data_IF_227257146550
#
_entry.id   IF_227257146550
#
_cell.length_a   1.000
_cell.length_b   1.000
_cell.length_c   1.000
_cell.angle_alpha   90.00
_cell.angle_beta   90.00
_cell.angle_gamma   90.00
#
_symmetry.space_group_name_H-M   'P 1'
#
loop_
_entity.id
_entity.type
_entity.pdbx_description
1 polymer ?
#
# COMPACT_ATOMS: atom_id res chain seq x y z
N UNK A 1 23.19 0.01 -19.43
CA UNK A 1 24.26 0.52 -18.10
C UNK A 1 24.17 -0.65 -17.24
N UNK A 2 24.74 -1.53 -16.59
CA UNK A 2 24.79 -2.18 -15.14
C UNK A 2 25.40 -1.49 -14.20
N UNK A 3 25.23 -1.79 -13.14
CA UNK A 3 25.02 -1.11 -11.74
C UNK A 3 24.99 -2.26 -10.73
N UNK A 4 26.08 -2.14 -9.98
CA UNK A 4 26.25 -3.68 -8.63
C UNK A 4 25.97 -3.26 -7.52
N UNK A 5 25.64 -1.31 -7.14
CA UNK A 5 25.36 -0.98 -6.38
C UNK A 5 24.14 0.38 -6.70
N UNK A 6 23.82 0.37 -5.18
CA UNK A 6 22.95 1.85 -5.11
C UNK A 6 23.78 3.04 -5.76
N UNK A 7 22.86 4.01 -6.58
CA UNK A 7 23.45 5.42 -6.86
C UNK A 7 22.59 6.08 -5.86
N UNK A 8 23.81 6.70 -5.39
CA UNK A 8 23.32 7.45 -4.55
C UNK A 8 23.26 9.16 -5.32
N UNK A 9 22.37 10.31 -5.04
CA UNK A 9 22.22 11.39 -5.77
C UNK A 9 21.93 12.40 -4.63
N UNK A 10 22.92 13.81 -4.35
CA UNK A 10 22.50 14.60 -3.48
C UNK A 10 22.88 15.80 -4.62
N UNK A 11 22.15 16.85 -5.17
CA UNK A 11 22.23 17.35 -6.73
C UNK A 11 20.75 18.29 -6.38
N UNK A 12 20.48 19.39 -6.57
CA UNK A 12 19.70 20.22 -6.63
C UNK A 12 19.62 20.52 -8.57
N UNK A 13 18.83 20.21 -9.39
CA UNK A 13 18.23 21.17 -10.49
C UNK A 13 19.02 20.28 -11.39
N UNK A 14 19.18 19.04 -11.35
CA UNK A 14 19.81 17.72 -11.75
C UNK A 14 18.83 17.04 -12.92
N UNK A 15 19.09 17.45 -13.91
CA UNK A 15 18.72 16.52 -15.15
C UNK A 15 19.43 15.14 -15.64
N UNK A 16 18.67 14.00 -15.44
CA UNK A 16 19.27 12.59 -16.29
C UNK A 16 17.80 12.24 -16.87
N UNK A 17 18.35 12.29 -17.97
CA UNK A 17 17.70 11.75 -19.04
C UNK A 17 18.04 11.01 -20.37
N UNK A 18 17.34 9.63 -20.55
CA UNK A 18 18.12 8.47 -21.68
C UNK A 18 17.26 8.94 -23.02
N UNK A 19 17.97 8.20 -23.91
CA UNK A 19 17.51 8.21 -25.34
C UNK A 19 15.73 7.26 -25.60
N UNK A 20 15.37 6.89 -24.40
CA UNK A 20 13.92 6.42 -24.73
C UNK A 20 13.65 4.71 -24.10
N UNK A 21 13.16 4.74 -23.41
CA UNK A 21 12.45 3.33 -22.61
C UNK A 21 12.96 2.01 -23.62
N UNK A 22 13.27 1.89 -24.67
CA UNK A 22 13.78 1.28 -25.56
C UNK A 22 14.99 1.62 -26.08
N UNK A 23 16.06 2.16 -25.28
CA UNK A 23 17.38 2.86 -25.55
C UNK A 23 17.87 2.53 -24.62
N UNK A 24 18.04 3.18 -23.43
CA UNK A 24 18.24 3.18 -22.11
C UNK A 24 18.11 2.67 -21.20
N UNK A 25 18.74 1.72 -21.24
CA UNK A 25 18.62 0.31 -19.51
C UNK A 25 19.51 0.74 -18.57
N UNK A 26 19.04 1.42 -17.35
CA UNK A 26 19.66 1.14 -16.22
C UNK A 26 19.18 -0.40 -15.53
N UNK A 27 20.31 -1.17 -15.36
CA UNK A 27 20.36 -2.67 -15.14
C UNK A 27 20.81 -2.54 -13.45
N UNK A 28 19.99 -3.24 -12.70
CA UNK A 28 20.49 -3.46 -11.12
C UNK A 28 20.37 -5.02 -11.28
N UNK A 29 22.22 -5.31 -10.83
CA UNK A 29 22.46 -6.63 -10.92
C UNK A 29 22.44 -7.35 -9.83
N UNK A 30 22.84 -6.28 -8.13
CA UNK A 30 22.76 -6.97 -6.99
C UNK A 30 21.28 -7.57 -6.76
N UNK A 31 21.87 -8.69 -5.71
CA UNK A 31 20.56 -9.56 -5.43
C UNK A 31 20.77 -9.20 -3.46
N UNK A 32 21.52 -8.11 -3.37
CA UNK A 32 21.61 -7.72 -1.53
C UNK A 32 21.01 -6.63 -1.39
N UNK A 33 20.70 -6.30 0.08
CA UNK A 33 19.69 -5.81 0.60
C UNK A 33 20.66 -3.83 0.32
N UNK A 34 20.09 -2.87 -0.15
CA UNK A 34 20.85 -1.54 -0.48
C UNK A 34 21.41 -1.97 -1.89
N UNK A 35 21.38 -3.28 -2.66
CA UNK A 35 22.38 -3.30 -3.77
C UNK A 35 21.80 -2.38 -5.01
N UNK A 36 20.82 -2.06 -5.24
CA UNK A 36 20.51 -1.17 -6.30
C UNK A 36 19.51 0.11 -6.24
N UNK A 37 19.35 0.69 -6.85
CA UNK A 37 18.40 1.36 -7.27
C UNK A 37 19.18 2.97 -7.20
N UNK A 38 18.12 3.97 -7.67
CA UNK A 38 18.79 5.47 -6.83
C UNK A 38 18.21 5.82 -5.76
N UNK A 39 18.98 6.36 -4.89
CA UNK A 39 18.26 7.27 -3.60
C UNK A 39 18.81 8.64 -3.79
N UNK A 40 17.48 9.46 -3.57
CA UNK A 40 17.56 10.58 -3.29
C UNK A 40 17.82 11.61 -2.29
N UNK A 41 18.88 12.15 -1.78
CA UNK A 41 19.29 12.58 -0.81
C UNK A 41 18.25 13.91 -0.52
N UNK A 42 18.53 14.93 0.93
CA UNK A 42 18.17 15.84 1.52
C UNK A 42 17.89 17.12 0.57
N UNK A 43 19.13 17.16 -0.31
CA UNK A 43 19.49 18.15 -1.23
C UNK A 43 19.20 18.18 -2.20
N UNK A 44 18.36 17.43 -2.48
CA UNK A 44 17.43 17.10 -3.95
C UNK A 44 16.39 17.63 -4.36
N UNK A 45 16.42 18.97 -5.23
CA UNK A 45 15.35 19.81 -5.50
C UNK A 45 15.65 20.08 -6.81
N UNK A 46 14.32 19.96 -7.61
CA UNK A 46 14.27 20.45 -8.78
C UNK A 46 14.60 18.98 -9.94
N UNK A 47 14.62 18.07 -9.45
CA UNK A 47 15.20 16.70 -10.18
C UNK A 47 14.09 16.78 -11.51
N UNK A 48 15.03 16.29 -12.84
CA UNK A 48 14.62 15.64 -13.63
C UNK A 48 14.56 14.23 -14.38
N UNK A 49 14.11 13.37 -13.68
CA UNK A 49 14.40 11.63 -14.69
C UNK A 49 13.60 11.36 -15.46
N UNK A 50 13.98 10.91 -16.83
CA UNK A 50 13.34 10.39 -17.83
C UNK A 50 14.04 9.98 -18.69
N UNK A 51 12.99 9.49 -19.68
CA UNK A 51 13.49 9.15 -20.74
C UNK A 51 14.08 7.39 -20.98
N UNK A 52 14.23 6.70 -20.08
CA UNK A 52 14.66 5.73 -19.87
C UNK A 52 14.48 4.18 -19.10
N UNK A 53 14.60 3.28 -19.14
CA UNK A 53 13.87 1.74 -18.31
C UNK A 53 14.81 1.70 -17.51
N UNK A 54 14.13 0.92 -15.91
CA UNK A 54 15.08 0.72 -15.18
C UNK A 54 14.77 -0.62 -14.77
N UNK A 55 15.55 -1.83 -14.50
CA UNK A 55 15.40 -3.05 -13.67
C UNK A 55 16.06 -3.95 -13.18
N UNK A 56 15.81 -4.66 -12.07
CA UNK A 56 16.83 -5.38 -11.34
C UNK A 56 16.34 -7.00 -11.37
N UNK A 57 17.62 -7.72 -10.51
CA UNK A 57 17.60 -8.91 -10.54
C UNK A 57 16.87 -9.14 -9.43
N UNK A 58 15.98 -8.96 -8.50
CA UNK A 58 14.96 -9.08 -7.41
C UNK A 58 13.96 -9.98 -8.10
N UNK A 59 13.87 -11.20 -7.41
CA UNK A 59 13.01 -12.17 -7.68
C UNK A 59 11.96 -12.61 -6.71
N UNK A 60 12.45 -12.01 -5.41
CA UNK A 60 11.61 -12.92 -4.02
C UNK A 60 10.89 -11.31 -3.22
N UNK A 61 9.87 -11.59 -3.02
CA UNK A 61 9.85 -10.09 -2.20
C UNK A 61 9.95 -10.83 -0.21
N UNK A 62 10.11 -11.74 -0.39
CA UNK A 62 10.58 -12.39 1.05
C UNK A 62 12.05 -12.52 1.16
N UNK A 63 12.96 -12.76 0.32
CA UNK A 63 14.28 -11.90 0.46
C UNK A 63 14.48 -11.20 1.03
N UNK A 64 14.61 -11.14 2.49
CA UNK A 64 15.09 -9.73 3.14
C UNK A 64 16.37 -9.15 2.85
N UNK A 65 17.13 -10.05 2.36
CA UNK A 65 18.61 -9.64 1.67
C UNK A 65 18.85 -8.65 0.35
N UNK A 66 17.79 -9.40 0.21
CA UNK A 66 17.52 -8.62 -1.23
C UNK A 66 16.46 -7.68 -1.50
N UNK A 67 16.51 -6.37 -1.13
CA UNK A 67 15.54 -5.44 -1.04
C UNK A 67 15.96 -4.17 -1.33
N UNK A 68 15.70 -3.43 -2.39
CA UNK A 68 15.70 -2.36 -2.63
C UNK A 68 14.80 -1.60 -3.62
N UNK A 69 14.27 -0.66 -3.50
CA UNK A 69 13.57 0.14 -4.26
C UNK A 69 14.29 0.85 -5.59
N UNK A 70 13.49 0.84 -6.97
CA UNK A 70 14.23 1.86 -8.23
C UNK A 70 14.30 2.70 -7.59
N UNK A 71 13.55 3.58 -7.70
CA UNK A 71 13.11 5.34 -6.82
C UNK A 71 12.92 5.28 -5.65
N UNK A 72 13.90 5.67 -4.53
CA UNK A 72 13.85 6.56 -3.55
C UNK A 72 14.10 7.36 -2.73
N UNK A 73 13.76 7.99 -1.64
CA UNK A 73 14.06 9.25 -0.84
C UNK A 73 13.44 10.69 -1.03
N UNK A 74 14.02 11.70 -0.94
CA UNK A 74 13.04 13.44 -0.99
C UNK A 74 13.97 13.31 -2.60
N UNK A 75 12.07 13.95 -3.07
CA UNK A 75 12.87 14.61 -4.06
C UNK A 75 12.67 16.44 -3.90
N UNK A 76 12.44 16.54 -2.69
CA UNK A 76 12.62 18.24 -2.57
C UNK A 76 11.25 19.08 -3.12
N UNK A 77 11.71 20.23 -3.82
CA UNK A 77 10.88 21.37 -4.31
C UNK A 77 10.87 20.75 -5.96
N UNK A 78 9.60 20.54 -6.48
CA UNK A 78 9.18 20.88 -8.05
C UNK A 78 10.07 19.59 -8.53
N UNK A 79 10.15 18.60 -8.36
CA UNK A 79 10.49 17.64 -9.04
C UNK A 79 9.79 17.13 -9.86
N UNK A 80 10.57 16.32 -11.02
CA UNK A 80 9.58 15.32 -12.27
C UNK A 80 10.32 14.42 -12.45
N UNK A 81 9.47 12.95 -12.54
CA UNK A 81 9.86 12.34 -13.06
C UNK A 81 8.60 11.36 -14.48
N UNK A 82 9.14 11.33 -15.46
CA UNK A 82 8.67 10.85 -16.91
C UNK A 82 9.14 10.10 -17.99
N UNK A 83 8.19 9.51 -18.50
CA UNK A 83 8.65 8.76 -19.47
C UNK A 83 9.42 7.86 -19.26
N UNK A 84 9.10 7.17 -18.22
CA UNK A 84 10.08 6.14 -17.86
C UNK A 84 9.14 4.65 -17.54
N UNK A 85 10.08 3.25 -17.73
CA UNK A 85 9.60 2.09 -17.26
C UNK A 85 10.45 1.36 -15.95
N UNK A 86 10.00 0.81 -14.98
CA UNK A 86 10.41 0.35 -13.96
C UNK A 86 9.93 -0.99 -14.01
N UNK A 87 10.47 -1.97 -13.19
CA UNK A 87 9.84 -3.01 -13.27
C UNK A 87 11.47 -3.94 -12.45
N UNK A 88 10.84 -5.16 -11.97
CA UNK A 88 11.37 -5.87 -11.04
C UNK A 88 12.27 -5.59 -9.86
N UNK A 89 11.65 -4.35 -9.30
CA UNK A 89 12.49 -3.95 -7.83
C UNK A 89 11.38 -4.71 -6.67
N UNK A 90 11.87 -4.42 -5.38
CA UNK A 90 10.79 -4.08 -4.35
C UNK A 90 10.07 -3.22 -4.66
N UNK A 91 10.02 -2.32 -4.42
CA UNK A 91 9.29 -1.29 -5.03
C UNK A 91 9.58 -0.63 -5.91
N UNK A 92 8.24 -0.05 -6.83
CA UNK A 92 9.20 0.98 -7.61
C UNK A 92 9.77 2.41 -7.36
N UNK A 93 8.46 3.32 -6.87
CA UNK A 93 9.11 4.32 -6.28
C UNK A 93 8.08 4.56 -4.66
N UNK A 94 9.64 4.38 -3.81
CA UNK A 94 8.94 5.02 -2.35
C UNK A 94 9.71 6.23 -1.67
N UNK A 95 8.74 7.43 -1.98
CA UNK A 95 9.23 8.69 -1.75
C UNK A 95 8.83 9.37 -0.58
N UNK A 96 9.77 9.40 -0.08
CA UNK A 96 9.80 9.72 1.82
C UNK A 96 11.26 9.96 2.46
N UNK A 97 11.21 10.88 3.74
CA UNK A 97 12.82 10.76 4.10
C UNK A 97 12.20 9.82 5.28
N UNK A 98 13.77 9.25 5.94
CA UNK A 98 13.49 8.57 7.04
C UNK A 98 14.52 8.79 7.90
N UNK A 99 14.99 9.71 8.06
CA UNK A 99 15.43 10.75 8.90
C UNK A 99 15.16 10.63 10.58
N UNK A 100 15.87 9.86 11.53
CA UNK A 100 15.33 9.71 12.72
C UNK A 100 16.05 11.04 13.75
N UNK A 101 16.81 11.70 13.28
CA UNK A 101 17.62 12.95 13.78
C UNK A 101 16.55 14.26 13.97
N UNK A 102 15.58 14.02 13.17
CA UNK A 102 14.55 14.97 13.73
C UNK A 102 15.13 16.35 12.16
N UNK A 103 15.90 16.16 11.41
CA UNK A 103 15.80 17.20 10.21
C UNK A 103 14.85 16.76 8.92
N UNK A 104 14.39 15.87 8.82
CA UNK A 104 13.36 15.31 7.69
C UNK A 104 13.47 16.30 6.84
N UNK A 105 13.34 15.92 5.53
CA UNK A 105 13.02 16.66 4.11
C UNK A 105 11.64 16.04 3.43
N UNK A 106 11.53 17.15 2.78
CA UNK A 106 9.86 16.69 2.53
C UNK A 106 9.90 17.25 0.75
N UNK A 107 9.41 15.65 0.05
CA UNK A 107 9.23 15.87 -1.18
C UNK A 107 7.81 16.74 -1.26
N UNK A 108 7.65 18.23 -2.31
CA UNK A 108 6.84 18.89 -2.25
C UNK A 108 6.96 19.23 -3.85
N UNK A 109 5.22 19.10 -4.20
CA UNK A 109 5.25 19.10 -5.80
C UNK A 109 5.78 18.43 -6.46
N UNK A 110 6.25 16.89 -6.49
CA UNK A 110 7.01 15.78 -7.41
C UNK A 110 5.23 15.55 -7.86
N UNK A 111 5.79 15.91 -9.57
CA UNK A 111 5.29 15.05 -10.65
C UNK A 111 5.45 13.92 -11.02
N UNK A 112 4.95 12.88 -11.25
CA UNK A 112 5.00 11.52 -11.94
C UNK A 112 4.54 11.55 -12.91
N UNK A 113 4.47 11.24 -14.13
CA UNK A 113 3.45 11.05 -15.35
C UNK A 113 4.35 10.17 -16.62
N UNK A 114 3.33 9.40 -17.19
CA UNK A 114 3.74 8.76 -18.39
C UNK A 114 4.58 7.81 -17.65
N UNK A 115 4.43 7.55 -16.58
CA UNK A 115 5.43 6.04 -16.27
C UNK A 115 4.60 4.74 -16.62
N UNK A 116 5.80 3.96 -16.62
CA UNK A 116 5.06 2.31 -16.52
C UNK A 116 5.68 1.79 -15.60
N UNK A 117 4.87 1.28 -14.72
CA UNK A 117 5.52 0.99 -12.92
C UNK A 117 5.32 -0.54 -13.12
N UNK A 118 5.93 -1.36 -13.48
CA UNK A 118 5.42 -2.83 -13.55
C UNK A 118 5.81 -3.66 -12.94
N UNK A 119 5.18 -5.03 -12.22
CA UNK A 119 5.82 -6.31 -12.10
C UNK A 119 6.89 -5.94 -10.77
N UNK A 120 6.39 -4.99 -9.59
CA UNK A 120 7.32 -4.96 -8.93
C UNK A 120 6.79 -5.74 -7.78
N UNK A 121 7.82 -6.41 -6.68
CA UNK A 121 7.32 -7.58 -5.73
C UNK A 121 6.47 -6.65 -4.62
N UNK A 122 6.73 -5.25 -4.20
CA UNK A 122 5.76 -4.67 -3.30
C UNK A 122 5.22 -3.42 -4.06
N UNK A 123 4.87 -2.30 -3.63
CA UNK A 123 4.34 -1.11 -4.11
C UNK A 123 4.49 -0.90 -5.64
N UNK A 124 3.57 -0.12 -6.19
CA UNK A 124 4.11 0.43 -7.59
C UNK A 124 4.54 1.59 -7.17
N UNK A 125 3.81 2.98 -6.76
CA UNK A 125 4.52 3.80 -6.06
C UNK A 125 3.79 4.38 -4.70
N UNK A 126 4.30 4.89 -3.46
CA UNK A 126 4.10 4.38 -2.45
C UNK A 126 4.17 6.43 -1.92
N UNK A 127 3.69 7.40 -1.80
CA UNK A 127 3.93 8.61 -1.18
C UNK A 127 4.08 8.58 0.16
N UNK A 128 5.06 8.71 0.90
CA UNK A 128 5.63 8.61 2.35
C UNK A 128 6.04 9.69 3.34
N UNK A 129 5.72 9.09 4.29
CA UNK A 129 6.75 10.23 5.65
C UNK A 129 6.70 11.75 4.79
N UNK A 130 5.67 12.34 4.65
CA UNK A 130 5.15 13.80 4.67
C UNK A 130 5.05 14.68 3.52
N UNK A 131 5.75 13.71 2.00
CA UNK A 131 5.29 14.04 0.94
C UNK A 131 4.10 14.84 0.70
N UNK A 132 3.86 15.57 -0.02
CA UNK A 132 3.11 16.55 0.17
C UNK A 132 2.48 17.93 -1.46
N UNK A 133 1.57 17.79 -2.10
CA UNK A 133 0.97 18.38 -3.20
C UNK A 133 1.88 17.82 -4.69
N UNK A 134 1.93 16.82 -4.61
CA UNK A 134 2.73 15.68 -5.50
C UNK A 134 1.92 14.89 -6.33
N UNK A 135 1.80 14.29 -7.18
CA UNK A 135 1.02 14.21 -8.39
C UNK A 135 1.64 12.34 -9.18
N UNK A 136 0.88 11.46 -9.37
CA UNK A 136 1.02 11.02 -10.13
C UNK A 136 -0.05 10.80 -11.27
N UNK A 137 0.06 10.98 -12.64
CA UNK A 137 -0.90 10.72 -13.39
C UNK A 137 -0.67 10.55 -14.64
N UNK A 138 -1.51 9.82 -15.68
CA UNK A 138 -1.07 8.86 -17.04
C UNK A 138 -0.69 7.70 -17.23
N UNK A 139 -0.04 7.34 -15.89
CA UNK A 139 0.98 6.02 -16.09
C UNK A 139 0.17 4.91 -15.46
N UNK A 140 0.69 4.10 -16.28
CA UNK A 140 0.26 2.77 -16.22
C UNK A 140 1.12 1.57 -14.93
N UNK A 141 0.15 1.38 -14.16
CA UNK A 141 0.61 0.93 -12.87
C UNK A 141 0.05 -0.95 -13.07
N UNK A 142 1.37 -1.62 -13.14
CA UNK A 142 0.37 -3.47 -13.35
C UNK A 142 1.64 -4.03 -12.82
N UNK A 143 0.60 -4.83 -12.15
CA UNK A 143 1.14 -6.58 -11.84
C UNK A 143 2.00 -5.93 -10.25
N UNK A 144 1.73 -5.35 -9.63
CA UNK A 144 2.86 -4.94 -8.44
C UNK A 144 2.16 -5.28 -7.38
N UNK A 145 2.83 -6.23 -5.90
CA UNK A 145 3.14 -7.23 -5.28
C UNK A 145 2.33 -6.50 -3.88
N UNK A 146 2.33 -5.54 -3.55
CA UNK A 146 1.44 -4.91 -2.99
C UNK A 146 0.75 -3.82 -3.48
N UNK A 147 0.59 -2.34 -3.07
CA UNK A 147 -0.65 -1.29 -3.14
C UNK A 147 0.08 -0.83 -4.75
N UNK A 148 -1.20 -0.46 -5.90
CA UNK A 148 -0.56 -0.11 -7.26
C UNK A 148 -0.25 1.66 -6.87
N UNK A 149 -1.07 2.09 -6.44
CA UNK A 149 -0.38 3.53 -5.75
C UNK A 149 -0.72 3.88 -4.47
N UNK A 150 -0.21 4.08 -3.20
CA UNK A 150 -0.33 4.39 -2.26
C UNK A 150 0.12 5.68 -1.82
N UNK A 151 -0.34 6.39 -0.45
CA UNK A 151 -0.29 7.45 0.11
C UNK A 151 -0.42 6.95 1.85
N UNK A 152 1.12 6.89 2.16
CA UNK A 152 1.05 6.13 3.60
C UNK A 152 1.58 7.21 4.53
N UNK A 153 0.45 8.04 5.36
CA UNK A 153 0.68 8.92 6.46
C UNK A 153 1.21 8.47 7.94
N UNK A 154 2.17 7.56 8.10
CA UNK A 154 2.36 6.79 8.98
C UNK A 154 3.52 7.14 9.57
N UNK A 155 3.54 7.21 10.91
CA UNK A 155 4.77 7.17 11.95
C UNK A 155 5.38 5.73 12.53
N UNK A 156 5.23 4.31 11.74
CA UNK A 156 5.89 3.19 12.34
C UNK A 156 6.99 2.98 12.21
N UNK A 157 7.95 3.58 11.49
CA UNK A 157 9.06 3.34 11.76
C UNK A 157 9.93 4.59 12.46
N UNK A 158 9.28 4.78 13.80
CA UNK A 158 10.29 5.77 14.55
C UNK A 158 10.79 7.18 13.93
N UNK A 159 9.98 7.77 12.88
CA UNK A 159 10.12 9.16 12.47
C UNK A 159 9.11 9.97 12.77
N UNK A 160 9.51 11.62 13.09
CA UNK A 160 8.72 12.16 13.42
C UNK A 160 7.93 13.14 11.77
N UNK A 161 7.73 12.23 10.68
CA UNK A 161 7.34 13.03 9.78
C UNK A 161 6.02 13.67 9.85
N UNK A 162 5.80 14.85 9.03
CA UNK A 162 4.59 15.49 8.86
C UNK A 162 3.34 14.73 8.06
N UNK A 163 2.27 14.97 8.35
CA UNK A 163 0.93 14.42 7.41
C UNK A 163 1.54 14.46 5.81
N UNK A 164 1.48 13.57 5.45
CA UNK A 164 0.88 13.66 3.87
C UNK A 164 0.14 14.45 3.44
N UNK A 165 -0.36 15.60 2.30
CA UNK A 165 -0.90 16.96 2.20
C UNK A 165 -1.08 16.50 0.72
N UNK A 166 -2.59 16.61 0.39
CA UNK A 166 -2.72 17.61 -0.71
C UNK A 166 -2.13 16.84 -2.40
N UNK A 167 -1.77 15.34 -1.67
CA UNK A 167 -1.52 14.67 -3.11
C UNK A 167 -2.39 13.71 -4.03
N UNK A 168 -2.18 13.63 -5.43
CA UNK A 168 -2.85 13.36 -6.22
C UNK A 168 -2.98 12.49 -7.11
N UNK A 169 -3.99 11.23 -7.32
CA UNK A 169 -3.19 10.14 -8.53
C UNK A 169 -4.89 10.42 -9.49
N UNK A 170 -3.32 10.79 -10.35
CA UNK A 170 -5.26 10.52 -11.62
C UNK A 170 -4.94 10.74 -13.57
N UNK A 171 -6.18 9.74 -13.53
CA UNK A 171 -5.99 9.33 -15.16
C UNK A 171 -4.82 8.60 -15.29
N UNK A 172 -4.88 7.33 -13.82
CA UNK A 172 -3.62 6.37 -14.24
C UNK A 172 -4.57 5.17 -14.43
N UNK A 173 -4.19 4.08 -15.03
CA UNK A 173 -4.55 2.44 -15.21
C UNK A 173 -3.82 1.85 -14.82
N UNK A 174 -4.53 1.24 -13.27
CA UNK A 174 -4.08 0.60 -12.46
C UNK A 174 -4.71 -0.85 -12.18
N UNK A 175 -3.46 -1.86 -12.91
CA UNK A 175 -4.12 -3.06 -12.78
C UNK A 175 -3.17 -4.32 -12.28
N UNK A 176 -4.04 -5.57 -12.15
CA UNK A 176 -3.68 -6.86 -11.80
C UNK A 176 -2.72 -6.86 -10.82
N UNK A 177 -3.18 -6.11 -9.46
CA UNK A 177 -2.63 -6.32 -8.35
C UNK A 177 -3.17 -7.59 -7.64
N UNK A 178 -1.83 -8.15 -6.93
CA UNK A 178 -1.67 -9.50 -7.02
C UNK A 178 -1.54 -10.26 -5.37
N UNK A 179 -1.64 -8.51 -4.39
CA UNK A 179 -1.47 -8.91 -2.84
C UNK A 179 -2.58 -8.41 -2.09
N UNK A 180 -2.46 -6.62 -2.55
CA UNK A 180 -3.39 -5.54 -2.19
C UNK A 180 -4.15 -4.68 -2.84
N UNK A 181 -4.57 -3.18 -2.47
CA UNK A 181 -5.70 -2.78 -3.33
C UNK A 181 -4.53 -2.54 -4.52
N UNK A 182 -5.65 -1.79 -5.40
CA UNK A 182 -5.00 -0.67 -6.71
C UNK A 182 -4.55 0.62 -6.03
N UNK A 183 -5.74 1.32 -5.09
CA UNK A 183 -4.81 2.21 -4.13
C UNK A 183 -5.49 2.15 -3.24
N UNK A 184 -4.26 2.57 -2.23
CA UNK A 184 -4.32 2.52 -0.62
C UNK A 184 -4.19 3.73 -0.36
N UNK A 185 -4.91 4.50 1.04
CA UNK A 185 -4.97 5.35 1.39
C UNK A 185 -4.80 5.63 3.13
N UNK A 186 -3.89 5.57 3.69
CA UNK A 186 -3.36 5.34 4.61
C UNK A 186 -3.48 6.71 6.02
N UNK A 187 -4.57 7.92 5.77
CA UNK A 187 -4.19 8.81 5.95
C UNK A 187 -3.65 10.09 5.48
N UNK A 188 -3.54 10.94 6.19
CA UNK A 188 -3.03 12.62 5.83
C UNK A 188 -4.55 13.03 5.12
N UNK A 189 -4.22 14.50 4.66
CA UNK A 189 -5.47 15.44 4.14
C UNK A 189 -5.28 16.13 3.28
N UNK A 190 -6.72 16.17 2.36
CA UNK A 190 -6.60 17.15 1.02
C UNK A 190 -6.00 16.38 -0.07
N UNK A 191 -6.34 14.94 -0.30
CA UNK A 191 -6.10 14.06 -1.44
C UNK A 191 -7.07 13.98 -2.23
N UNK A 192 -6.72 14.00 -3.88
CA UNK A 192 -7.05 13.68 -5.08
C UNK A 192 -7.31 12.73 -5.27
N UNK A 193 -8.22 11.88 -5.87
CA UNK A 193 -8.03 10.22 -6.32
C UNK A 193 -8.94 10.34 -7.53
N UNK A 194 -8.88 10.57 -8.94
CA UNK A 194 -9.79 11.15 -9.70
C UNK A 194 -9.53 10.29 -11.24
N UNK A 195 -10.32 10.23 -11.70
CA UNK A 195 -10.40 9.48 -13.38
C UNK A 195 -9.57 8.31 -13.87
N UNK A 196 -8.99 7.53 -13.00
CA UNK A 196 -8.32 6.04 -12.66
C UNK A 196 -9.37 5.28 -13.07
N UNK A 197 -8.70 4.49 -14.30
CA UNK A 197 -9.31 3.02 -14.71
C UNK A 197 -8.31 1.83 -13.62
N UNK A 198 -9.09 1.20 -12.80
CA UNK A 198 -8.43 0.59 -11.79
C UNK A 198 -9.33 -0.86 -12.00
N UNK A 199 -8.88 -1.90 -12.32
CA UNK A 199 -8.86 -2.98 -12.75
C UNK A 199 -8.28 -4.23 -12.58
N UNK A 200 -9.19 -5.67 -12.63
CA UNK A 200 -8.68 -6.87 -12.04
C UNK A 200 -7.65 -6.75 -10.81
N UNK A 201 -7.91 -6.41 -9.65
CA UNK A 201 -7.43 -6.26 -8.34
C UNK A 201 -8.50 -7.53 -7.93
N UNK A 202 -7.13 -8.55 -7.44
CA UNK A 202 -8.17 -9.63 -7.29
C UNK A 202 -7.93 -9.87 -5.66
N UNK A 203 -7.03 -9.57 -5.30
CA UNK A 203 -6.95 -10.19 -3.79
C UNK A 203 -6.99 -8.71 -2.69
N UNK A 204 -7.38 -7.96 -3.50
CA UNK A 204 -7.60 -6.41 -2.55
C UNK A 204 -8.76 -5.70 -2.86
N UNK A 205 -9.15 -4.47 -2.44
CA UNK A 205 -10.15 -3.43 -2.96
C UNK A 205 -9.27 -2.92 -3.86
N UNK A 206 -10.09 -2.44 -5.06
CA UNK A 206 -9.89 -1.49 -6.36
C UNK A 206 -9.07 0.15 -5.41
N UNK A 207 -9.99 0.59 -4.37
CA UNK A 207 -9.57 1.74 -3.62
C UNK A 207 -10.02 1.21 -2.30
N UNK A 208 -8.52 1.06 -1.34
CA UNK A 208 -8.72 1.11 0.48
C UNK A 208 -8.49 2.14 1.03
N UNK A 209 -9.27 2.44 1.76
CA UNK A 209 -9.13 3.95 2.48
C UNK A 209 -9.18 3.25 4.12
N UNK A 210 -8.04 3.83 5.11
CA UNK A 210 -8.36 2.82 6.65
C UNK A 210 -7.10 3.39 7.01
N UNK A 211 -7.35 3.42 8.34
CA UNK A 211 -6.54 3.46 9.91
C UNK A 211 -5.83 2.65 10.31
N UNK A 212 -5.09 1.42 9.40
CA UNK A 212 -4.72 0.65 10.20
C UNK A 212 -3.26 0.20 11.02
N UNK A 213 -2.37 1.66 10.04
CA UNK A 213 -0.98 2.11 10.75
C UNK A 213 -1.03 2.77 11.84
N UNK A 214 -0.03 3.22 12.94
CA UNK A 214 -0.17 4.38 13.85
C UNK A 214 0.23 5.44 12.31
N UNK A 215 0.41 6.61 13.17
CA UNK A 215 0.52 8.24 12.27
C UNK A 215 -0.90 8.92 12.28
N UNK A 216 -0.41 9.67 11.14
CA UNK A 216 -1.36 10.80 11.31
C UNK A 216 -2.55 10.42 9.60
N UNK A 217 -3.70 9.52 10.51
CA UNK A 217 -4.44 8.97 9.97
C UNK A 217 -5.35 9.42 9.29
N UNK A 218 -6.36 10.45 9.43
CA UNK A 218 -7.35 11.54 8.90
C UNK A 218 -7.76 12.61 10.05
N UNK A 219 -6.68 12.36 11.54
CA UNK A 219 -6.93 13.49 12.53
C UNK A 219 -6.85 15.17 11.90
N UNK A 220 -5.96 15.25 11.03
CA UNK A 220 -5.90 16.76 10.09
C UNK A 220 -6.50 16.86 8.95
N UNK A 221 -7.52 15.86 8.74
CA UNK A 221 -8.21 15.54 7.70
C UNK A 221 -9.02 17.47 7.10
N UNK A 222 -8.95 18.19 7.78
CA UNK A 222 -9.98 19.44 7.54
C UNK A 222 -10.29 19.66 5.61
N UNK A 223 -9.41 19.57 5.45
CA UNK A 223 -9.23 20.06 3.92
C UNK A 223 -10.23 18.94 3.08
N UNK A 224 -10.26 17.50 3.30
CA UNK A 224 -11.24 16.32 2.50
C UNK A 224 -10.46 15.79 1.93
N UNK A 225 -11.38 14.53 2.06
CA UNK A 225 -10.54 13.30 0.68
C UNK A 225 -11.40 13.45 -0.42
N UNK A 226 -11.01 13.71 -1.41
CA UNK A 226 -11.67 13.32 -2.69
C UNK A 226 -11.76 12.03 -3.58
N UNK A 227 -12.44 11.16 -3.78
CA UNK A 227 -12.99 10.12 -4.79
C UNK A 227 -13.79 9.91 -5.57
N UNK A 228 -13.23 9.88 -6.82
CA UNK A 228 -14.32 10.42 -7.94
C UNK A 228 -14.02 10.29 -9.24
N UNK A 229 -15.06 9.97 -10.11
CA UNK A 229 -14.86 10.06 -10.94
C UNK A 229 -13.93 9.03 -12.10
N UNK A 230 -13.54 7.91 -10.98
CA UNK A 230 -12.87 6.41 -11.05
C UNK A 230 -13.88 5.82 -11.56
N UNK A 231 -13.28 4.67 -12.53
CA UNK A 231 -13.66 3.57 -13.23
C UNK A 231 -12.90 2.10 -12.43
N UNK A 232 -13.76 1.15 -11.53
CA UNK A 232 -13.17 0.18 -10.71
C UNK A 232 -13.56 -1.14 -11.43
N UNK A 233 -12.86 -1.71 -11.65
CA UNK A 233 -13.74 -2.89 -12.67
C UNK A 233 -13.34 -3.89 -12.44
N UNK A 234 -13.93 -4.97 -11.74
CA UNK A 234 -13.57 -6.46 -11.80
C UNK A 234 -12.00 -6.34 -10.81
N UNK A 235 -12.75 -6.06 -8.97
CA UNK A 235 -12.04 -5.65 -8.38
C UNK A 235 -13.19 -5.87 -7.04
N UNK A 236 -12.26 -6.07 -6.08
CA UNK A 236 -12.85 -6.91 -4.92
C UNK A 236 -12.21 -7.96 -4.56
N UNK A 237 -12.33 -8.81 -3.30
CA UNK A 237 -12.22 -10.24 -2.77
C UNK A 237 -13.21 -10.60 -2.10
N UNK A 238 -13.73 -11.47 -2.08
CA UNK A 238 -14.13 -12.41 -0.63
C UNK A 238 -13.49 -12.61 0.50
N UNK A 239 -12.15 -12.81 0.55
CA UNK A 239 -10.90 -13.46 1.48
C UNK A 239 -9.72 -12.78 0.89
N UNK A 240 -9.39 -11.81 1.35
CA UNK A 240 -7.94 -10.97 1.03
C UNK A 240 -7.00 -11.97 2.23
N UNK A 241 -5.34 -11.28 1.87
CA UNK A 241 -4.68 -11.94 2.92
C UNK A 241 -4.79 -12.08 4.35
N UNK A 242 -5.43 -10.88 4.52
CA UNK A 242 -6.05 -11.24 6.46
C UNK A 242 -7.37 -11.64 6.79
N UNK A 243 -7.89 -12.50 5.50
CA UNK A 243 -9.42 -13.00 5.72
C UNK A 243 -10.77 -12.25 5.61
N UNK A 244 -10.41 -10.90 5.54
CA UNK A 244 -11.41 -9.94 5.03
C UNK A 244 -12.09 -9.51 3.93
N UNK A 245 -13.28 -9.89 3.75
CA UNK A 245 -13.81 -9.48 2.52
C UNK A 245 -13.53 -7.63 2.14
N UNK A 246 -13.36 -7.52 1.08
CA UNK A 246 -13.07 -6.08 0.68
C UNK A 246 -14.36 -6.16 -0.79
N UNK A 247 -14.62 -4.82 -0.89
CA UNK A 247 -15.33 -4.31 -1.90
C UNK A 247 -14.48 -3.69 -3.22
N UNK A 248 -15.15 -2.97 -3.79
CA UNK A 248 -14.64 -2.15 -4.66
C UNK A 248 -14.07 -1.05 -4.25
N UNK A 249 -14.62 -0.58 -3.62
CA UNK A 249 -14.39 0.21 -2.29
C UNK A 249 -14.33 -0.37 -0.65
N UNK A 250 -13.34 -0.21 0.16
CA UNK A 250 -13.02 -0.88 1.26
C UNK A 250 -12.33 0.59 2.20
N UNK A 251 -13.68 0.57 2.99
CA UNK A 251 -13.01 1.40 4.41
C UNK A 251 -13.32 0.83 5.29
N UNK A 252 -11.55 1.00 5.93
CA UNK A 252 -11.35 0.01 7.38
C UNK A 252 -10.79 1.01 8.76
N UNK A 253 -11.97 1.03 9.70
CA UNK A 253 -11.15 1.79 10.45
C UNK A 253 -10.80 0.57 11.92
N UNK A 254 -9.30 1.06 12.18
CA UNK A 254 -8.96 0.20 13.56
C UNK A 254 -8.31 1.01 14.33
N UNK A 255 -7.45 2.34 14.14
CA UNK A 255 -7.00 3.24 14.85
C UNK A 255 -7.48 4.40 15.26
N UNK A 256 -8.50 4.37 14.78
CA UNK A 256 -9.36 5.61 14.70
C UNK A 256 -9.72 6.31 13.50
N UNK A 257 -10.93 7.03 13.18
CA UNK A 257 -11.89 7.54 12.48
C UNK A 257 -11.58 7.90 11.06
N UNK A 258 -12.19 7.28 10.39
CA UNK A 258 -11.70 8.35 8.97
C UNK A 258 -13.22 9.05 8.77
N UNK A 259 -12.10 10.37 8.28
CA UNK A 259 -13.32 11.82 8.48
C UNK A 259 -12.88 12.62 6.83
N UNK A 260 -13.96 13.59 6.84
CA UNK A 260 -13.91 13.86 5.64
C UNK A 260 -13.52 13.42 4.37
N UNK A 261 -14.36 12.01 3.78
CA UNK A 261 -14.03 11.81 2.60
C UNK A 261 -15.62 11.80 1.48
N UNK A 262 -15.36 12.33 1.03
CA UNK A 262 -16.08 12.17 -0.54
C UNK A 262 -15.88 11.55 -1.66
N UNK A 263 -16.92 10.53 -1.53
CA UNK A 263 -16.60 9.59 -2.84
C UNK A 263 -18.06 9.59 -4.00
N UNK A 264 -17.90 9.93 -5.19
CA UNK A 264 -18.57 10.16 -5.66
C UNK A 264 -18.43 10.33 -7.42
N UNK A 265 -19.25 10.31 -8.43
CA UNK A 265 -19.67 9.89 -9.97
C UNK A 265 -18.68 8.40 -9.94
N UNK A 266 -18.07 7.66 -9.32
CA UNK A 266 -17.16 6.52 -9.46
C UNK A 266 -18.40 5.28 -9.98
N UNK A 267 -17.96 4.78 -10.78
CA UNK A 267 -18.41 3.57 -11.50
C UNK A 267 -17.96 2.43 -11.29
N UNK A 268 -19.04 1.73 -10.52
CA UNK A 268 -18.41 0.12 -9.70
C UNK A 268 -18.96 -1.49 -10.34
N UNK A 269 -18.50 -1.62 -11.48
CA UNK A 269 -18.51 -2.42 -12.81
C UNK A 269 -17.85 -3.67 -12.59
N UNK A 270 -19.00 -5.27 -12.37
CA UNK A 270 -18.33 -6.59 -12.31
C UNK A 270 -17.77 -6.52 -10.85
N UNK A 271 -17.69 -6.00 -9.79
CA UNK A 271 -16.88 -6.22 -8.69
C UNK A 271 -17.49 -7.63 -8.38
N UNK A 272 -15.93 -8.34 -7.54
CA UNK A 272 -16.16 -9.84 -7.37
C UNK A 272 -16.70 -10.07 -5.86
N UNK A 273 -16.86 -8.81 -5.30
CA UNK A 273 -17.05 -8.97 -3.78
C UNK A 273 -18.31 -8.32 -3.71
N UNK A 274 -19.05 -8.68 -2.73
CA UNK A 274 -20.55 -8.32 -2.45
C UNK A 274 -20.58 -8.16 -0.57
N UNK A 275 -20.73 -7.18 -0.31
CA UNK A 275 -21.04 -6.02 -0.63
C UNK A 275 -20.12 -5.23 -1.54
N UNK A 276 -20.15 -3.81 -2.52
CA UNK A 276 -19.46 -3.45 -3.86
C UNK A 276 -18.70 -2.50 -2.98
N UNK A 277 -18.87 -2.03 -1.68
CA UNK A 277 -18.46 -1.19 -0.97
C UNK A 277 -18.25 -1.60 0.50
N UNK A 278 -17.47 -1.90 0.96
CA UNK A 278 -17.39 -2.25 2.30
C UNK A 278 -16.53 -1.41 3.27
N UNK A 279 -17.13 -1.73 4.37
CA UNK A 279 -16.69 -1.31 5.74
C UNK A 279 -16.81 -1.78 6.54
N UNK A 280 -15.68 -2.03 7.00
CA UNK A 280 -14.79 -2.93 7.87
C UNK A 280 -14.22 -2.07 9.26
N UNK A 281 -14.93 -1.95 10.04
CA UNK A 281 -15.00 -1.16 11.22
C UNK A 281 -14.56 -1.85 12.74
N UNK A 282 -13.68 -1.59 12.99
CA UNK A 282 -13.34 -3.10 14.21
C UNK A 282 -13.05 -2.13 15.58
N UNK A 283 -13.13 -1.17 15.39
CA UNK A 283 -13.81 -0.06 17.07
C UNK A 283 -15.05 0.23 17.09
N UNK A 284 -16.15 -0.36 16.55
CA UNK A 284 -17.16 -0.32 16.74
C UNK A 284 -17.76 1.50 15.94
N UNK A 285 -18.69 1.58 15.42
CA UNK A 285 -19.37 2.48 15.07
C UNK A 285 -19.86 3.69 15.94
N UNK A 286 -18.66 4.17 16.38
CA UNK A 286 -19.12 5.71 16.88
C UNK A 286 -19.19 6.35 15.87
N UNK A 287 -19.89 6.57 14.93
CA UNK A 287 -20.66 7.02 13.79
C UNK A 287 -19.86 6.64 12.36
N UNK A 288 -20.53 6.76 11.52
CA UNK A 288 -20.40 6.23 10.43
C UNK A 288 -18.87 6.96 9.31
N UNK A 289 -18.49 7.07 10.42
CA UNK A 289 -16.93 7.81 9.63
C UNK A 289 -17.89 8.84 8.86
N UNK A 290 -16.84 10.17 8.80
CA UNK A 290 -17.61 10.96 7.86
C UNK A 290 -17.07 10.85 6.16
N UNK A 291 -17.65 9.41 5.87
CA UNK A 291 -18.05 9.21 4.75
C UNK A 291 -19.36 9.45 3.78
N UNK A 292 -18.89 10.27 2.73
CA UNK A 292 -20.21 10.67 2.38
C UNK A 292 -20.44 10.06 0.82
N UNK A 293 -21.20 9.30 0.19
CA UNK A 293 -21.38 8.55 -1.12
C UNK A 293 -22.12 9.19 -1.66
N UNK A 294 -21.98 9.85 -2.81
CA UNK A 294 -23.22 10.17 -3.75
C UNK A 294 -22.95 9.91 -5.50
N UNK A 295 -23.94 9.65 -6.39
CA UNK A 295 -23.76 9.63 -7.45
C UNK A 295 -23.21 8.44 -8.25
N UNK A 296 -22.56 7.11 -7.43
CA UNK A 296 -21.55 6.32 -7.81
C UNK A 296 -22.45 5.32 -8.20
N UNK A 297 -22.51 4.55 -9.55
CA UNK A 297 -22.99 3.70 -10.28
C UNK A 297 -22.41 2.18 -10.17
N UNK A 298 -22.88 1.12 -9.63
CA UNK A 298 -22.64 -0.20 -9.41
C UNK A 298 -23.87 -0.97 -10.19
N UNK A 299 -22.46 -1.76 -10.84
CA UNK A 299 -22.57 -2.67 -12.41
C UNK A 299 -23.75 -2.21 -13.50
N UNK A 300 -24.07 -1.37 -13.67
CA UNK A 300 -24.95 -0.38 -14.53
C UNK A 300 -26.19 -0.33 -13.61
N UNK A 301 -26.06 -0.32 -12.59
CA UNK A 301 -28.03 -0.35 -11.82
C UNK A 301 -27.63 1.26 -11.07
N UNK A 302 -28.66 1.61 -10.70
CA UNK A 302 -28.74 3.14 -9.78
C UNK A 302 -28.18 3.27 -9.51
N UNK A 303 -27.68 4.50 -9.41
CA UNK A 303 -26.48 5.28 -8.20
C UNK A 303 -27.09 4.89 -6.71
N UNK A 304 -25.89 4.93 -6.09
CA UNK A 304 -26.15 4.63 -4.44
C UNK A 304 -26.29 5.87 -3.76
N UNK A 305 -27.49 6.21 -3.38
CA UNK A 305 -27.92 7.85 -2.81
C UNK A 305 -28.13 7.60 -1.83
N UNK A 306 -26.84 7.81 -0.39
CA UNK A 306 -27.01 7.73 0.78
C UNK A 306 -26.11 6.73 1.49
N UNK A 307 -26.16 6.97 3.06
CA UNK A 307 -25.03 6.18 3.44
C UNK A 307 -25.67 4.53 3.34
N UNK A 308 -24.59 3.81 2.71
CA UNK A 308 -24.87 2.37 3.24
C UNK A 308 -24.66 1.75 4.23
N UNK A 309 -25.61 1.21 5.20
CA UNK A 309 -25.79 0.69 5.91
C UNK A 309 -24.61 -0.02 6.43
N UNK A 310 -24.31 -0.55 7.53
CA UNK A 310 -22.67 -1.45 7.65
C UNK A 310 -23.38 -2.54 7.87
N UNK A 311 -23.08 -3.80 7.17
CA UNK A 311 -23.46 -5.09 7.47
C UNK A 311 -22.50 -4.98 8.66
N UNK A 312 -22.98 -4.92 9.88
CA UNK A 312 -21.97 -5.82 11.27
C UNK A 312 -21.60 -7.39 10.50
N UNK A 313 -19.96 -7.82 10.68
CA UNK A 313 -20.22 -9.46 10.25
C UNK A 313 -21.14 -9.68 12.02
N UNK A 314 -22.23 -10.63 11.31
CA UNK A 314 -23.26 -11.15 12.80
C UNK A 314 -22.11 -11.88 13.58
N UNK A 315 -21.53 -11.65 14.78
CA UNK A 315 -21.12 -12.80 15.33
C UNK A 315 -21.56 -13.83 15.43
N UNK A 316 -20.88 -15.15 15.02
CA UNK A 316 -21.53 -16.60 14.94
C UNK A 316 -22.30 -17.27 16.24
N UNK A 317 -23.73 -16.94 16.50
CA UNK A 317 -24.27 -17.07 17.62
C UNK A 317 -23.60 -18.84 18.17
N UNK A 318 -22.96 -18.58 19.49
CA UNK A 318 -22.58 -19.90 19.97
C UNK A 318 -23.35 -21.01 19.96
N UNK A 319 -22.76 -21.86 19.39
CA UNK A 319 -23.47 -23.31 18.89
C UNK A 319 -24.04 -23.54 20.73
N UNK A 320 -25.51 -24.44 20.54
CA UNK A 320 -25.46 -24.60 22.19
C UNK A 320 -24.58 -25.80 22.80
N UNK A 321 -23.92 -25.49 23.70
CA UNK A 321 -23.40 -26.39 24.30
C UNK A 321 -24.22 -27.66 25.04
N UNK A 322 -24.29 -28.94 23.91
CA UNK A 322 -24.89 -29.82 24.66
C UNK A 322 -23.88 -30.44 26.09
N UNK A 323 -24.53 -30.54 26.78
CA UNK A 323 -24.25 -30.77 28.17
C UNK A 323 -24.13 -32.46 27.86
N UNK A 324 -22.39 -33.18 28.16
CA UNK A 324 -23.03 -34.81 28.62
C UNK A 324 -23.81 -34.68 29.57
N UNK A 325 -24.55 -36.14 29.73
CA UNK A 325 -25.42 -36.56 30.91
C UNK A 325 -24.20 -37.57 31.12
N UNK A 326 -24.43 -37.08 32.51
CA UNK A 326 -23.36 -37.74 33.46
C UNK A 326 -24.03 -39.60 33.65
N UNK A 327 -22.88 -40.22 33.08
CA UNK A 327 -22.95 -42.17 33.15
C UNK A 327 -22.26 -42.28 34.26
N UNK A 328 -21.58 -42.80 35.07
CA UNK A 328 -21.59 -43.81 36.29
C UNK A 328 -20.43 -44.91 35.47
N UNK A 329 -19.15 -44.56 35.98
CA UNK A 329 -18.19 -45.97 36.54
C UNK A 329 -18.71 -47.51 36.09
N UNK A 330 -17.81 -47.80 35.66
CA UNK A 330 -17.13 -48.95 36.21
C UNK A 330 -15.62 -49.27 35.58
N UNK A 331 -14.75 -49.69 36.74
CA UNK A 331 -13.22 -50.20 36.97
C UNK A 331 -12.89 -51.26 36.16
N UNK A 332 -11.71 -51.57 35.39
CA UNK A 332 -10.99 -52.41 35.09
C UNK A 332 -9.54 -52.06 34.60
N UNK A 333 -8.75 -51.79 35.53
CA UNK A 333 -7.33 -52.47 34.62
C UNK A 333 -6.56 -53.50 34.80
N UNK A 334 -5.73 -54.25 34.26
CA UNK A 334 -4.04 -53.43 33.85
C UNK A 334 -3.97 -54.53 32.37
N UNK A 335 -2.63 -54.12 32.01
CA UNK A 335 -1.76 -54.56 31.70
C UNK A 335 -0.70 -54.31 30.21
N UNK A 336 0.35 -53.52 30.62
CA UNK A 336 1.54 -53.08 29.73
C UNK A 336 1.76 -54.02 28.41
N UNK A 337 2.43 -53.21 27.36
CA UNK A 337 3.49 -53.04 26.58
C UNK A 337 3.78 -52.10 25.75
N UNK A 338 5.14 -51.69 25.61
CA UNK A 338 6.23 -51.38 24.85
C UNK A 338 5.64 -50.53 23.64
N UNK A 339 6.04 -48.90 22.99
CA UNK A 339 6.23 -49.05 21.74
C UNK A 339 6.32 -47.66 21.60
N UNK A 340 7.85 -46.82 21.89
CA UNK A 340 7.91 -45.69 21.51
C UNK A 340 7.68 -44.89 19.95
N UNK A 341 6.97 -43.69 19.99
CA UNK A 341 6.92 -42.75 18.94
C UNK A 341 6.29 -41.49 19.61
N UNK A 342 6.77 -40.84 19.63
CA UNK A 342 6.36 -39.17 19.47
C UNK A 342 5.76 -39.06 18.62
N UNK A 343 4.58 -37.78 19.01
CA UNK A 343 3.70 -37.05 17.99
C UNK A 343 3.94 -36.01 18.82
N UNK A 344 4.49 -34.45 17.81
CA UNK A 344 4.87 -33.49 17.77
C UNK A 344 3.56 -32.71 17.83
N UNK A 345 3.23 -32.11 18.87
CA UNK A 345 2.07 -31.45 19.06
C UNK A 345 2.29 -29.87 18.43
N UNK A 346 1.48 -30.00 17.48
CA UNK A 346 1.22 -28.21 16.56
C UNK A 346 0.44 -27.76 17.52
N UNK A 347 1.47 -26.95 18.25
CA UNK A 347 0.25 -25.56 19.24
C UNK A 347 0.21 -24.32 18.15
N UNK A 348 -1.00 -24.34 17.99
CA UNK A 348 -1.80 -23.21 16.91
C UNK A 348 -1.38 -22.08 17.98
N UNK A 349 -0.06 -21.31 17.63
CA UNK A 349 -0.31 -19.68 18.73
C UNK A 349 -0.46 -19.03 16.86
N UNK A 350 -1.28 -18.08 17.14
CA UNK A 350 -2.17 -16.92 16.22
C UNK A 350 -1.52 -16.05 16.71
N UNK A 351 -0.27 -15.50 16.14
CA UNK A 351 0.23 -14.33 15.92
C UNK A 351 -0.13 -13.55 14.79
N UNK A 352 -0.44 -12.48 15.72
CA UNK A 352 -0.85 -11.10 14.69
C UNK A 352 0.57 -10.69 14.30
N UNK A 353 0.65 -10.78 12.88
CA UNK A 353 1.91 -10.13 12.43
C UNK A 353 2.07 -8.98 12.26
N UNK A 354 2.31 -8.37 12.85
CA UNK A 354 2.53 -6.65 12.77
C UNK A 354 3.04 -7.05 11.44
N UNK A 355 2.83 -6.22 10.23
CA UNK A 355 3.49 -6.06 8.73
C UNK A 355 4.63 -4.61 9.35
N UNK A 356 5.68 -4.80 10.05
CA UNK A 356 6.89 -3.86 9.69
C UNK A 356 7.17 -4.15 8.90
N UNK A 357 7.07 -3.37 7.84
CA UNK A 357 8.08 -3.79 7.16
C UNK A 357 8.98 -2.68 7.40
N UNK A 358 10.42 -3.08 7.96
CA UNK A 358 11.60 -2.81 8.45
C UNK A 358 12.20 -2.16 7.13
N UNK A 359 12.22 -0.91 6.68
CA UNK A 359 13.03 -0.17 6.33
C UNK A 359 14.23 0.48 7.49
N UNK A 360 15.14 -0.47 7.74
CA UNK A 360 16.06 0.11 8.59
C UNK A 360 17.12 1.37 7.68
N UNK A 361 17.35 1.96 8.19
CA UNK A 361 18.43 3.08 7.52
C UNK A 361 19.62 2.76 7.95
N UNK A 362 20.54 2.72 6.69
CA UNK A 362 22.16 2.54 6.66
C UNK A 362 22.49 3.27 7.72
N UNK A 363 23.35 2.73 8.89
CA UNK A 363 24.55 2.82 10.13
C UNK A 363 25.38 3.40 9.40
N UNK A 364 25.76 5.10 8.82
CA UNK A 364 26.89 5.50 8.50
C UNK A 364 28.18 5.18 10.11
N UNK A 365 28.98 4.25 9.41
CA UNK A 365 29.82 3.93 10.32
C UNK A 365 31.04 5.42 10.03
N UNK A 366 31.06 5.92 10.77
CA UNK A 366 32.06 6.89 10.44
C UNK A 366 33.56 6.18 11.02
N UNK A 367 34.29 6.58 9.76
CA UNK A 367 35.75 6.20 9.96
C UNK A 367 36.63 7.06 10.32
N UNK A 368 37.32 6.54 12.01
CA UNK A 368 37.76 7.34 12.37
C UNK A 368 39.47 7.09 11.68
N UNK A 369 40.24 8.29 10.94
CA UNK A 369 41.90 8.15 10.28
C UNK A 369 42.15 9.04 9.74
#
# INVERSE_FOLDING_TARGET
FNFDKQVNIEADNLKISGAGVWHTQLHFTSDKRYGGGIVFGHNSNGIELSNLYMDSNLTSRYNEDAQYKAISGTLGKDSKIHDIWVQHFEVGMWIGDYDQTGNMKYTDGLVVENARIRNNLADGINFAQGTKNSTVKNSNIRGNGDDGLAIWSSISNGTNAAAEENNKFLNNTIESGWRAAGIGIFGGKGHEISGNLIKDVFAGAGIRVNTVFAGHNFDLNDSGIKIHDNTILRSGTTNDLYKLHRGAIDFQQVRGTIKNVDVYNNKLLNTLADPVITKNFEMGDNGNGEIRLSNNTIDNKAAIVGAVSAVSPTKPEPKPVNNPVSETSVSETPKSEGGSSTPVSEASTSEVVSETSASETPKSEASSS
#
